data_IF_532999503883
#
_entry.id   IF_532999503883
#
_cell.length_a   1.000
_cell.length_b   1.000
_cell.length_c   1.000
_cell.angle_alpha   90.00
_cell.angle_beta   90.00
_cell.angle_gamma   90.00
#
_symmetry.space_group_name_H-M   'P 1'
#
loop_
_entity.id
_entity.type
_entity.pdbx_description
1 polymer ?
#
# COMPACT_ATOMS: atom_id res chain seq x y z
N UNK A 1 -0.54 16.29 -4.26
CA UNK A 1 -1.86 17.14 -3.87
C UNK A 1 -2.95 16.11 -4.03
N UNK A 2 -2.45 15.50 -3.53
CA UNK A 2 -3.52 13.96 -2.91
C UNK A 2 -4.29 14.54 -1.84
N UNK A 3 -3.91 15.07 -0.76
CA UNK A 3 -4.72 15.36 -0.11
C UNK A 3 -5.60 16.54 0.46
N UNK A 4 -6.36 17.05 -0.78
CA UNK A 4 -7.15 17.94 -0.60
C UNK A 4 -8.43 17.87 -1.01
N UNK A 5 -8.92 16.50 -1.27
CA UNK A 5 -10.42 16.01 -1.52
C UNK A 5 -11.13 15.42 -0.67
N UNK A 6 -10.34 14.98 0.38
CA UNK A 6 -11.06 14.09 1.65
C UNK A 6 -11.15 14.62 2.76
N UNK A 7 -11.52 16.27 2.88
CA UNK A 7 -11.68 16.72 4.24
C UNK A 7 -10.96 16.59 5.65
N UNK A 8 -9.57 15.68 5.43
CA UNK A 8 -9.02 15.37 6.64
C UNK A 8 -9.48 14.13 7.22
N UNK A 9 -10.51 13.26 6.52
CA UNK A 9 -10.51 12.31 7.29
C UNK A 9 -10.11 10.67 6.46
N UNK A 10 -9.96 9.80 7.38
CA UNK A 10 -9.91 8.00 7.13
C UNK A 10 -10.17 7.82 6.11
N UNK A 11 -9.66 6.85 4.97
CA UNK A 11 -10.95 7.03 3.65
C UNK A 11 -11.40 5.49 4.11
N UNK A 12 -11.42 4.51 4.92
CA UNK A 12 -11.54 3.56 5.41
C UNK A 12 -12.58 3.42 7.20
N UNK A 13 -12.41 4.36 7.68
CA UNK A 13 -12.92 4.51 9.20
C UNK A 13 -13.87 5.54 9.09
N UNK A 14 -13.86 7.01 8.32
CA UNK A 14 -14.18 7.69 8.61
C UNK A 14 -13.81 9.19 9.87
N UNK A 15 -13.05 8.34 10.52
CA UNK A 15 -12.06 9.51 11.42
C UNK A 15 -11.88 10.27 10.67
N UNK A 16 -12.02 11.62 11.54
CA UNK A 16 -11.84 13.45 10.90
C UNK A 16 -10.79 13.73 12.36
N UNK A 17 -9.28 13.88 11.48
CA UNK A 17 -8.60 14.14 12.46
C UNK A 17 -8.45 15.37 12.72
N UNK A 18 -8.83 16.25 13.88
CA UNK A 18 -9.17 17.42 14.17
C UNK A 18 -7.66 17.45 14.35
N UNK A 19 -6.86 18.62 13.83
CA UNK A 19 -5.48 18.51 13.48
C UNK A 19 -4.99 18.83 15.09
N UNK A 20 -4.56 17.98 15.82
CA UNK A 20 -3.89 17.79 17.44
C UNK A 20 -2.61 17.37 16.78
N UNK A 21 -1.57 17.94 16.67
CA UNK A 21 -0.40 18.26 16.33
C UNK A 21 0.42 16.85 16.40
N UNK A 22 -0.19 15.98 16.88
CA UNK A 22 0.27 14.51 16.11
C UNK A 22 -0.16 13.43 15.54
N UNK A 23 -1.27 13.11 14.99
CA UNK A 23 -1.65 12.41 13.94
C UNK A 23 -1.43 12.88 12.22
N UNK A 24 -0.74 12.30 12.18
CA UNK A 24 -0.46 12.56 10.52
C UNK A 24 -1.32 11.43 9.81
N UNK A 25 -1.46 11.83 8.82
CA UNK A 25 -2.33 10.82 7.60
C UNK A 25 -0.84 10.06 6.76
N UNK A 26 -1.29 9.02 6.68
CA UNK A 26 -0.19 8.34 6.11
C UNK A 26 -1.27 7.75 4.68
N UNK A 27 -0.53 8.28 3.70
CA UNK A 27 -0.87 7.63 2.44
C UNK A 27 -0.21 5.97 2.33
N UNK A 28 -1.62 5.63 1.57
CA UNK A 28 -1.69 3.89 1.28
C UNK A 28 -2.02 3.89 -0.09
N UNK A 29 -1.02 3.19 -0.82
CA UNK A 29 -1.45 3.11 -2.70
C UNK A 29 -1.98 1.73 -2.72
N UNK A 30 -2.73 1.93 -3.44
CA UNK A 30 -3.87 0.99 -3.67
C UNK A 30 -3.17 0.19 -5.40
N UNK A 31 -3.15 -1.25 -4.84
CA UNK A 31 -2.53 -1.92 -6.73
C UNK A 31 -3.36 -2.78 -6.91
N UNK A 32 -3.86 -2.61 -8.36
CA UNK A 32 -3.96 -3.49 -9.04
C UNK A 32 -3.28 -4.75 -10.10
N UNK A 33 -3.15 -5.98 -9.81
CA UNK A 33 -2.04 -7.04 -10.12
C UNK A 33 -3.14 -7.59 -11.79
N UNK A 34 -2.65 -7.11 -12.68
CA UNK A 34 -2.96 -7.85 -13.89
C UNK A 34 -1.45 -8.79 -14.52
N UNK A 35 -2.32 -10.24 -14.11
CA UNK A 35 -1.40 -11.29 -14.57
C UNK A 35 -1.28 -11.64 -15.22
N UNK A 36 -2.24 -11.26 -16.54
CA UNK A 36 -1.75 -11.56 -18.00
C UNK A 36 -0.69 -11.17 -18.31
N UNK A 37 -0.50 -9.62 -17.99
CA UNK A 37 0.54 -8.94 -18.67
C UNK A 37 1.76 -8.41 -17.57
N UNK A 38 1.43 -9.18 -16.47
CA UNK A 38 2.97 -8.75 -15.44
C UNK A 38 2.79 -7.59 -15.47
N UNK A 39 1.72 -6.78 -15.24
CA UNK A 39 1.39 -5.27 -14.56
C UNK A 39 1.27 -5.39 -13.26
N UNK A 40 1.99 -4.29 -12.68
CA UNK A 40 1.57 -4.04 -10.83
C UNK A 40 1.06 -2.45 -11.49
N UNK A 41 -0.32 -2.29 -11.27
CA UNK A 41 -0.82 -0.48 -11.76
C UNK A 41 -0.78 0.13 -10.48
N UNK A 42 -1.10 1.05 -10.54
CA UNK A 42 -1.41 2.01 -9.45
C UNK A 42 -2.63 2.69 -9.68
N UNK A 43 -3.56 2.17 -8.63
CA UNK A 43 -4.76 2.91 -9.22
C UNK A 43 -5.33 3.86 -8.51
N UNK A 44 -4.84 3.93 -7.16
CA UNK A 44 -5.08 4.87 -6.02
C UNK A 44 -4.38 5.37 -4.96
N UNK A 45 -4.24 6.22 -4.50
CA UNK A 45 -3.35 6.73 -3.29
C UNK A 45 -4.26 7.27 -2.16
N UNK A 46 -5.29 6.72 -1.52
CA UNK A 46 -5.65 7.22 -0.07
C UNK A 46 -5.38 7.55 1.10
N UNK A 47 -5.67 8.54 1.77
CA UNK A 47 -5.25 9.06 3.18
C UNK A 47 -5.81 8.38 4.23
N UNK A 48 -5.16 7.18 4.99
CA UNK A 48 -5.38 6.64 6.52
C UNK A 48 -5.04 7.19 7.74
N UNK A 49 -5.71 6.74 8.48
CA UNK A 49 -4.83 6.90 9.88
C UNK A 49 -4.19 5.60 9.98
N UNK A 50 -3.12 5.71 11.25
CA UNK A 50 -2.34 4.79 11.72
C UNK A 50 -2.62 3.52 11.50
N UNK A 51 -3.78 3.76 12.28
CA UNK A 51 -4.66 1.97 12.70
C UNK A 51 -5.03 1.51 11.33
N UNK A 52 -5.51 1.99 10.24
CA UNK A 52 -5.92 1.40 9.52
C UNK A 52 -4.82 1.31 8.12
N UNK A 53 -3.80 1.98 8.16
CA UNK A 53 -2.96 1.67 7.10
C UNK A 53 -1.86 0.71 7.73
N UNK A 54 -2.17 0.73 9.23
CA UNK A 54 -1.71 -0.81 9.43
C UNK A 54 -1.99 -2.16 9.45
N UNK A 55 -3.48 -1.83 9.17
CA UNK A 55 -3.99 -3.60 8.99
C UNK A 55 -4.08 -3.87 7.65
N UNK A 56 -3.01 -2.51 6.71
CA UNK A 56 -2.25 -3.61 5.38
C UNK A 56 -1.35 -3.69 5.24
N UNK A 57 -0.33 -4.04 6.59
CA UNK A 57 0.95 -4.26 7.18
C UNK A 57 1.07 -5.32 7.91
N UNK A 58 0.21 -6.35 8.03
CA UNK A 58 0.04 -7.24 9.31
C UNK A 58 1.70 -7.59 9.50
N UNK A 59 1.99 -8.14 8.70
CA UNK A 59 3.81 -8.45 8.72
C UNK A 59 4.26 -7.60 9.43
N UNK A 60 4.19 -6.44 9.23
CA UNK A 60 5.26 -5.28 10.38
C UNK A 60 4.97 -5.07 11.44
N UNK A 61 3.20 -4.97 11.32
CA UNK A 61 2.65 -4.94 12.93
C UNK A 61 2.68 -6.25 13.62
N UNK A 62 2.83 -7.31 13.71
CA UNK A 62 3.34 -8.31 13.89
C UNK A 62 4.90 -8.39 14.68
N UNK A 63 5.56 -7.62 13.98
CA UNK A 63 7.08 -7.65 14.51
C UNK A 63 7.08 -6.93 15.36
N UNK A 64 6.11 -5.58 15.74
CA UNK A 64 5.99 -4.08 16.27
C UNK A 64 5.30 -4.25 17.57
N UNK A 65 4.46 -6.37 17.45
CA UNK A 65 3.32 -6.42 18.95
C UNK A 65 2.83 -5.70 18.76
N UNK A 66 1.97 -5.25 17.49
CA UNK A 66 0.76 -4.54 17.47
C UNK A 66 -0.13 -5.32 16.71
N UNK A 67 -0.25 -6.96 16.84
CA UNK A 67 -0.81 -7.67 15.86
C UNK A 67 -2.30 -7.57 16.41
N UNK A 68 -2.56 -7.44 18.29
CA UNK A 68 -3.85 -7.88 18.27
C UNK A 68 -4.88 -6.56 18.07
N UNK A 69 -4.05 -5.68 18.23
CA UNK A 69 -4.92 -4.49 18.11
C UNK A 69 -5.23 -4.22 16.59
N UNK A 70 -4.47 -4.66 15.65
CA UNK A 70 -5.04 -4.82 14.46
C UNK A 70 -5.69 -5.37 13.76
N UNK A 71 -5.99 -7.11 14.25
CA UNK A 71 -6.78 -7.59 14.19
C UNK A 71 -7.72 -7.27 14.71
N UNK A 72 -8.03 -6.66 15.51
CA UNK A 72 -9.80 -6.18 16.10
C UNK A 72 -10.05 -4.95 15.53
N UNK A 73 -9.34 -4.11 14.73
CA UNK A 73 -9.77 -2.69 13.82
C UNK A 73 -10.08 -3.86 12.59
N UNK A 74 -9.45 -4.89 12.07
CA UNK A 74 -9.78 -5.17 10.80
C UNK A 74 -11.77 -6.09 10.89
N UNK A 75 -11.47 -6.34 12.47
CA UNK A 75 -13.06 -7.04 12.63
C UNK A 75 -13.83 -5.71 12.72
N UNK A 76 -13.75 -4.68 13.35
CA UNK A 76 -14.30 -3.36 13.11
C UNK A 76 -14.72 -3.31 11.99
N UNK A 77 -13.81 -2.73 11.17
CA UNK A 77 -14.10 -2.05 9.90
C UNK A 77 -14.99 -3.19 8.76
N UNK A 78 -14.88 -4.32 8.93
CA UNK A 78 -15.57 -5.07 8.37
C UNK A 78 -17.17 -6.16 8.65
N UNK A 79 -17.09 -5.65 10.46
CA UNK A 79 -18.01 -6.65 10.87
C UNK A 79 -18.02 -8.12 10.38
N UNK A 80 -16.91 -8.40 10.95
CA UNK A 80 -16.18 -9.60 11.01
C UNK A 80 -15.75 -10.69 12.15
N UNK A 81 -16.07 -11.66 12.49
CA UNK A 81 -15.79 -12.99 13.31
C UNK A 81 -14.23 -13.09 13.71
N UNK A 82 -13.44 -13.56 14.31
CA UNK A 82 -12.26 -13.79 14.61
C UNK A 82 -12.00 -14.78 13.50
N UNK A 83 -12.93 -15.68 13.24
CA UNK A 83 -12.66 -16.92 12.35
C UNK A 83 -12.67 -16.22 11.37
N UNK A 84 -12.91 -15.32 10.43
CA UNK A 84 -13.32 -14.71 9.42
C UNK A 84 -11.93 -13.95 9.40
N UNK A 85 -11.61 -13.04 10.28
CA UNK A 85 -10.26 -12.03 9.71
C UNK A 85 -9.04 -12.81 9.95
N UNK A 86 -8.98 -14.38 10.74
CA UNK A 86 -7.98 -14.90 10.41
C UNK A 86 -7.63 -15.43 9.07
N UNK A 87 -8.49 -16.03 8.41
CA UNK A 87 -9.01 -16.40 7.02
C UNK A 87 -8.80 -15.66 6.06
N UNK A 88 -9.15 -14.17 5.70
CA UNK A 88 -8.70 -12.87 5.62
C UNK A 88 -7.36 -12.80 4.97
N UNK A 89 -7.00 -12.78 6.47
CA UNK A 89 -5.39 -12.52 6.54
C UNK A 89 -4.33 -13.30 6.16
N UNK A 90 -5.01 -14.83 6.31
CA UNK A 90 -3.98 -15.87 6.02
C UNK A 90 -4.26 -15.78 4.49
N UNK A 91 -5.23 -15.55 3.88
CA UNK A 91 -5.37 -15.73 2.16
C UNK A 91 -4.49 -14.34 1.63
N UNK A 92 -4.45 -13.14 2.39
CA UNK A 92 -3.87 -12.00 2.13
C UNK A 92 -2.52 -12.16 1.75
N UNK A 93 -2.04 -12.48 3.02
CA UNK A 93 -0.42 -13.12 3.12
C UNK A 93 -0.52 -14.71 1.89
N UNK A 94 -1.06 -15.19 1.72
CA UNK A 94 -0.48 -16.20 0.80
C UNK A 94 -0.59 -15.61 -0.81
N UNK A 95 -1.56 -14.52 -1.43
CA UNK A 95 -1.65 -13.93 -2.30
C UNK A 95 -0.24 -13.23 -2.26
N UNK A 96 -0.16 -11.99 -0.95
CA UNK A 96 0.96 -11.46 -1.16
C UNK A 96 2.36 -12.33 -1.61
N UNK A 97 2.71 -13.52 -1.18
CA UNK A 97 3.72 -14.25 -1.38
C UNK A 97 3.70 -14.57 -2.54
N UNK A 98 2.30 -14.73 -3.56
CA UNK A 98 2.71 -15.27 -4.30
C UNK A 98 3.09 -14.14 -5.54
N UNK A 99 2.45 -12.80 -5.35
CA UNK A 99 2.62 -11.52 -5.75
C UNK A 99 4.34 -11.02 -5.76
N UNK A 100 4.85 -11.61 -4.22
CA UNK A 100 6.19 -11.12 -4.40
C UNK A 100 7.45 -11.94 -5.16
N UNK A 101 6.82 -13.29 -5.91
CA UNK A 101 6.97 -13.88 -6.66
C UNK A 101 7.58 -13.77 -7.91
N UNK A 102 6.89 -12.73 -8.77
CA UNK A 102 6.79 -12.18 -9.89
C UNK A 102 7.19 -11.11 -10.43
N UNK A 103 8.17 -10.55 -11.28
CA UNK A 103 8.40 -9.80 -11.42
C UNK A 103 7.34 -8.93 -12.15
N UNK A 104 7.12 -7.89 -12.06
CA UNK A 104 6.00 -7.34 -12.18
C UNK A 104 6.74 -5.79 -12.87
N UNK A 105 6.08 -5.22 -13.64
CA UNK A 105 6.48 -4.19 -14.24
C UNK A 105 5.66 -2.76 -13.29
N UNK A 106 6.28 -2.22 -13.60
CA UNK A 106 5.61 -0.70 -12.74
C UNK A 106 4.86 -0.07 -13.21
N UNK A 107 2.95 0.17 -13.25
CA UNK A 107 2.37 0.99 -14.40
C UNK A 107 2.01 2.36 -13.39
N UNK A 108 2.25 3.38 -13.47
CA UNK A 108 1.65 4.65 -13.10
C UNK A 108 0.86 5.37 -14.09
N UNK A 109 0.95 5.05 -15.18
CA UNK A 109 0.94 5.85 -16.50
C UNK A 109 -0.70 6.77 -16.22
N UNK A 110 -1.87 6.22 -15.17
CA UNK A 110 -3.12 6.76 -14.37
C UNK A 110 -2.88 7.88 -13.98
N UNK A 111 -1.20 8.52 -13.75
CA UNK A 111 -1.21 9.88 -12.80
C UNK A 111 -0.47 10.80 -13.30
N UNK A 112 0.01 10.51 -15.27
CA UNK A 112 0.62 11.48 -15.84
C UNK A 112 0.47 12.73 -15.73
N UNK A 113 -0.92 13.40 -14.85
CA UNK A 113 -1.03 14.40 -14.68
C UNK A 113 -0.64 15.25 -13.55
N UNK A 114 -0.31 13.89 -12.05
CA UNK A 114 -0.28 14.55 -11.07
C UNK A 114 1.35 13.79 -10.44
N UNK A 115 2.03 13.35 -11.59
CA UNK A 115 3.58 12.87 -11.15
C UNK A 115 4.28 12.80 -11.97
N UNK A 116 5.62 13.27 -11.82
CA UNK A 116 6.47 13.37 -12.91
C UNK A 116 7.65 12.52 -12.26
N UNK A 117 8.62 11.33 -13.05
CA UNK A 117 9.84 10.86 -13.01
C UNK A 117 10.81 11.49 -14.15
N UNK A 118 11.51 11.76 -13.55
CA UNK A 118 12.69 12.62 -14.18
C UNK A 118 13.23 10.93 -15.53
N UNK A 119 13.97 10.26 -14.72
CA UNK A 119 14.37 9.17 -15.30
C UNK A 119 13.49 7.69 -16.05
N UNK A 120 11.81 7.83 -16.17
CA UNK A 120 10.69 7.45 -16.51
C UNK A 120 9.83 8.22 -16.66
N UNK A 121 9.87 9.44 -17.52
CA UNK A 121 8.91 10.00 -18.42
C UNK A 121 7.66 9.93 -18.65
N UNK A 122 7.54 8.44 -18.60
CA UNK A 122 6.46 7.70 -19.77
C UNK A 122 5.67 7.03 -18.41
N UNK A 123 6.27 6.75 -16.99
CA UNK A 123 5.47 6.73 -16.06
C UNK A 123 5.30 4.81 -16.14
N UNK A 124 6.25 4.06 -16.76
CA UNK A 124 6.35 3.06 -16.91
C UNK A 124 7.24 2.12 -16.64
N UNK A 125 7.81 1.32 -15.72
CA UNK A 125 8.91 0.95 -14.96
C UNK A 125 8.92 -0.23 -15.39
N UNK A 126 9.80 -0.77 -16.27
CA UNK A 126 9.89 -2.09 -16.63
C UNK A 126 10.60 -2.85 -15.18
N UNK A 127 10.53 -4.40 -14.98
CA UNK A 127 10.90 -5.21 -13.63
C UNK A 127 12.17 -5.18 -13.90
N UNK A 128 12.75 -5.51 -14.75
CA UNK A 128 14.14 -5.56 -14.56
C UNK A 128 14.60 -4.51 -14.57
N UNK A 129 14.80 -3.31 -14.90
CA UNK A 129 15.13 -2.14 -14.76
C UNK A 129 14.98 -1.45 -13.13
N UNK A 130 13.89 -2.09 -12.73
CA UNK A 130 13.59 -1.79 -11.24
C UNK A 130 14.70 -2.52 -10.44
N UNK A 131 14.72 -3.93 -11.02
CA UNK A 131 16.06 -4.55 -10.54
C UNK A 131 16.99 -4.39 -10.24
N UNK A 132 17.59 -3.64 -11.67
CA UNK A 132 19.07 -3.27 -11.37
C UNK A 132 18.85 -1.53 -10.61
N UNK A 133 17.94 -0.77 -10.85
CA UNK A 133 18.43 0.07 -9.81
C UNK A 133 18.18 -0.08 -8.10
N UNK A 134 17.94 -1.08 -7.59
CA UNK A 134 17.62 -1.68 -6.15
C UNK A 134 19.14 -1.89 -6.14
N UNK A 135 19.90 -2.71 -6.73
CA UNK A 135 21.28 -3.48 -7.12
C UNK A 135 22.34 -2.15 -6.61
N UNK A 136 22.48 -1.28 -7.63
CA UNK A 136 22.56 -0.18 -7.63
C UNK A 136 23.15 0.58 -6.51
N UNK A 137 21.85 0.44 -5.89
CA UNK A 137 21.54 1.54 -4.36
C UNK A 137 21.86 0.56 -3.22
N UNK A 138 22.43 -0.84 -3.60
CA UNK A 138 22.96 -1.32 -2.32
C UNK A 138 24.30 -1.64 -2.90
N UNK A 139 24.60 -1.76 -3.87
CA UNK A 139 25.97 -1.30 -4.16
C UNK A 139 26.93 -0.55 -4.24
N UNK A 140 26.09 0.25 -3.90
CA UNK A 140 27.02 2.13 -4.15
C UNK A 140 27.74 2.19 -5.43
N UNK A 141 27.26 1.67 -6.77
CA UNK A 141 28.33 1.82 -7.86
C UNK A 141 27.09 2.55 -9.08
N UNK A 142 28.29 3.91 -8.75
CA UNK A 142 27.28 4.57 -9.61
C UNK A 142 26.98 4.34 -11.33
#
# INVERSE_FOLDING_TARGET
>A
AAGRTTGGSCAWCGEVTIARRWRTWETHEMWAFDVATKRQVLTAAVPLCRTCHLTQHVGYARREGLEDDIVLRIMELNGWSVAETARAISQAEHLASRRGRTAWDLDLTRWRNHIELPDWPELFIPADARRAAVVRTITGTP
#
